data_IF_974900258398
#
_entry.id   IF_974900258398
#
_cell.length_a   1.000
_cell.length_b   1.000
_cell.length_c   1.000
_cell.angle_alpha   90.00
_cell.angle_beta   90.00
_cell.angle_gamma   90.00
#
_symmetry.space_group_name_H-M   'P 1'
#
loop_
_entity.id
_entity.type
_entity.pdbx_description
1 polymer ?
#
# COMPACT_ATOMS: atom_id res chain seq x y z
N UNK A 1 -3.85 4.85 26.94
CA UNK A 1 -4.24 6.23 26.15
C UNK A 1 -4.62 7.63 27.13
N UNK A 2 -4.23 7.43 29.10
CA UNK A 2 -4.15 8.41 29.12
C UNK A 2 -2.35 9.67 28.66
N UNK A 3 -1.47 8.93 28.66
CA UNK A 3 -0.14 9.42 28.40
C UNK A 3 0.07 10.25 27.38
N UNK A 4 -0.70 10.04 26.46
CA UNK A 4 -0.55 11.39 25.36
C UNK A 4 -1.85 12.20 24.48
N UNK A 5 -2.48 13.11 25.91
CA UNK A 5 -3.62 13.55 25.97
C UNK A 5 -3.24 15.06 25.35
N UNK A 6 -3.75 15.43 24.44
CA UNK A 6 -3.23 16.78 23.83
C UNK A 6 -3.70 17.56 24.49
N UNK A 7 -4.83 17.70 25.31
CA UNK A 7 -5.29 18.84 26.35
C UNK A 7 -4.42 18.98 27.90
N UNK A 8 -3.01 18.15 27.60
CA UNK A 8 -2.35 18.41 28.77
C UNK A 8 -0.99 19.19 28.53
N UNK A 9 -1.01 19.61 26.63
CA UNK A 9 -0.24 20.34 26.27
C UNK A 9 -0.13 21.49 27.30
N UNK A 10 1.47 21.95 27.82
CA UNK A 10 1.58 23.32 28.34
C UNK A 10 1.64 24.19 27.37
N UNK A 11 1.03 25.16 26.42
CA UNK A 11 0.84 25.74 25.56
C UNK A 11 1.81 27.13 25.61
N UNK A 12 1.75 27.87 26.97
CA UNK A 12 2.48 28.97 27.25
C UNK A 12 3.81 28.32 27.49
N UNK A 13 3.73 27.22 28.54
CA UNK A 13 5.46 26.73 28.71
C UNK A 13 6.26 26.41 27.16
N UNK A 14 5.34 25.88 25.96
CA UNK A 14 5.79 25.23 25.04
C UNK A 14 6.59 26.86 24.00
N UNK A 15 5.78 28.00 23.98
CA UNK A 15 6.00 29.45 23.55
C UNK A 15 7.21 29.91 24.15
N UNK A 16 6.94 29.76 25.61
CA UNK A 16 8.68 29.89 26.29
C UNK A 16 9.60 29.21 26.18
N UNK A 17 9.75 27.59 25.57
CA UNK A 17 10.61 27.05 25.35
C UNK A 17 11.04 27.37 23.76
N UNK A 18 10.29 27.78 22.76
CA UNK A 18 10.35 28.32 21.18
C UNK A 18 10.96 29.07 21.21
N UNK A 19 10.90 30.78 22.03
CA UNK A 19 11.13 31.92 22.18
C UNK A 19 12.97 31.92 23.08
N UNK A 20 12.87 31.08 23.24
CA UNK A 20 14.36 30.55 24.40
C UNK A 20 15.30 29.82 23.44
N UNK A 21 14.74 29.01 22.73
CA UNK A 21 15.91 27.82 21.89
C UNK A 21 15.52 27.72 20.74
N UNK A 22 14.32 28.67 20.19
CA UNK A 22 13.92 28.45 18.77
C UNK A 22 14.88 29.40 17.45
N UNK A 23 14.82 28.87 16.61
CA UNK A 23 15.47 29.47 15.59
C UNK A 23 14.70 30.83 15.50
N UNK A 24 15.51 31.72 14.53
CA UNK A 24 14.75 33.17 14.10
C UNK A 24 13.76 32.70 12.92
N UNK A 25 13.62 31.92 12.45
CA UNK A 25 12.10 30.98 11.17
C UNK A 25 11.55 30.70 12.21
N UNK A 26 11.42 30.10 13.81
CA UNK A 26 10.41 29.66 14.03
C UNK A 26 10.18 30.80 15.38
N UNK A 27 10.64 31.51 15.74
CA UNK A 27 10.22 33.00 16.43
C UNK A 27 9.71 33.80 16.02
N UNK A 28 9.72 34.11 14.72
CA UNK A 28 8.79 34.93 13.81
C UNK A 28 7.00 34.99 13.57
N UNK A 29 7.40 33.36 13.91
CA UNK A 29 5.48 33.08 13.35
C UNK A 29 5.11 32.43 15.26
N UNK A 30 5.62 33.01 16.30
CA UNK A 30 5.61 31.82 17.72
C UNK A 30 3.61 32.73 17.78
N UNK A 31 3.20 33.34 17.30
CA UNK A 31 1.79 33.93 18.14
C UNK A 31 1.17 32.89 16.79
N UNK A 32 1.61 32.05 15.86
CA UNK A 32 0.67 30.77 15.04
C UNK A 32 1.20 29.45 15.76
N UNK A 33 1.76 29.54 17.09
CA UNK A 33 2.14 28.65 17.58
C UNK A 33 0.81 27.63 18.10
N UNK A 34 -0.56 28.26 18.29
CA UNK A 34 -1.61 27.32 18.33
C UNK A 34 -2.50 26.41 17.09
N UNK A 35 -2.20 27.68 16.45
CA UNK A 35 -2.77 27.10 14.75
C UNK A 35 -2.14 25.71 14.17
N UNK A 36 -0.84 25.85 14.66
CA UNK A 36 0.72 24.71 13.69
C UNK A 36 -0.08 23.82 14.62
N UNK A 37 -0.25 23.38 15.87
CA UNK A 37 -0.29 22.74 16.72
C UNK A 37 -1.54 22.03 16.36
N UNK A 38 -2.66 22.49 16.10
CA UNK A 38 -4.08 21.94 16.01
C UNK A 38 -3.97 20.76 14.68
N UNK A 39 -3.22 21.09 13.68
CA UNK A 39 -3.20 20.33 12.97
C UNK A 39 -2.48 18.36 13.26
N UNK A 40 -1.61 18.57 14.21
CA UNK A 40 -0.55 17.81 14.69
C UNK A 40 -1.46 17.04 16.13
N UNK A 41 -2.39 17.94 16.60
CA UNK A 41 -3.48 17.43 18.21
C UNK A 41 -4.33 18.38 17.87
N UNK A 42 -5.46 18.13 18.00
CA UNK A 42 -6.52 18.96 17.74
C UNK A 42 -7.48 18.49 19.34
N UNK A 43 -7.18 19.34 20.72
CA UNK A 43 -7.58 18.97 21.52
C UNK A 43 -9.08 18.82 21.73
N UNK A 44 -10.06 18.96 20.18
CA UNK A 44 -11.30 18.71 20.45
C UNK A 44 -12.27 17.77 19.28
N UNK A 45 -11.03 17.12 19.32
CA UNK A 45 -11.69 16.01 18.02
C UNK A 45 -12.69 15.10 19.15
N UNK A 46 -13.50 14.59 18.09
CA UNK A 46 -14.35 13.59 19.11
C UNK A 46 -13.47 12.40 19.42
N UNK A 47 -14.18 11.85 20.69
CA UNK A 47 -13.48 10.81 20.92
C UNK A 47 -13.99 9.97 20.12
N UNK A 48 -15.37 9.34 19.97
CA UNK A 48 -15.87 8.46 18.99
C UNK A 48 -14.68 8.21 17.61
N UNK A 49 -14.72 9.47 17.07
CA UNK A 49 -13.56 9.72 15.55
C UNK A 49 -12.37 9.21 15.89
N UNK A 50 -11.67 8.87 17.04
CA UNK A 50 -10.46 8.77 17.16
C UNK A 50 -9.98 7.16 16.98
N UNK A 51 -11.03 6.17 16.82
CA UNK A 51 -10.92 4.34 15.78
C UNK A 51 -11.05 5.21 14.59
N UNK A 52 -10.36 5.79 14.32
CA UNK A 52 -10.03 5.80 12.33
C UNK A 52 -10.27 4.23 11.75
N UNK A 53 -10.20 3.44 12.76
CA UNK A 53 -10.21 1.94 11.95
C UNK A 53 -11.15 1.19 12.62
N UNK A 54 -12.78 1.46 13.47
CA UNK A 54 -13.54 1.18 13.66
C UNK A 54 -14.22 0.39 12.40
N UNK A 55 -14.47 0.96 11.35
CA UNK A 55 -14.92 0.86 9.78
C UNK A 55 -14.72 -0.63 9.79
N UNK A 56 -13.31 -0.56 9.68
CA UNK A 56 -12.27 -2.17 8.60
C UNK A 56 -13.16 -3.47 9.16
N UNK A 57 -13.79 -3.91 10.25
CA UNK A 57 -14.02 -4.93 10.59
C UNK A 57 -13.18 -5.95 10.80
N UNK A 58 -12.15 -5.25 11.31
CA UNK A 58 -10.98 -6.23 11.55
C UNK A 58 -10.83 -6.39 13.19
N UNK A 59 -10.77 -7.68 13.93
CA UNK A 59 -11.04 -7.84 15.43
C UNK A 59 -9.68 -8.56 15.70
N UNK A 60 -8.31 -8.89 14.55
CA UNK A 60 -7.27 -9.15 15.12
C UNK A 60 -6.58 -9.21 13.63
N UNK A 61 -5.11 -10.22 13.93
CA UNK A 61 -3.97 -10.39 13.48
C UNK A 61 -4.35 -10.66 11.90
N UNK A 62 -5.72 -11.80 12.08
CA UNK A 62 -5.81 -12.66 11.18
C UNK A 62 -6.65 -11.43 10.15
N UNK A 63 -8.05 -10.61 10.77
CA UNK A 63 -8.59 -9.52 9.85
C UNK A 63 -7.83 -8.85 9.21
N UNK A 64 -5.96 -8.35 9.65
CA UNK A 64 -5.40 -7.53 9.30
C UNK A 64 -4.88 -8.41 8.19
N UNK A 65 -4.64 -9.50 8.12
CA UNK A 65 -4.11 -10.09 7.33
C UNK A 65 -5.22 -10.51 5.77
N UNK A 66 -6.01 -10.67 6.17
CA UNK A 66 -7.34 -10.61 5.08
C UNK A 66 -7.22 -9.71 4.44
N UNK A 67 -7.19 -7.78 5.03
CA UNK A 67 -6.96 -6.77 4.40
C UNK A 67 -6.17 -7.14 3.51
N UNK A 68 -4.88 -7.29 3.63
CA UNK A 68 -4.11 -7.33 2.66
C UNK A 68 -3.33 -8.07 1.98
N UNK A 69 -4.33 -9.37 1.98
CA UNK A 69 -4.16 -10.48 1.28
C UNK A 69 -5.12 -10.54 -0.16
N UNK A 70 -6.52 -9.92 0.64
CA UNK A 70 -7.73 -10.32 0.15
C UNK A 70 -7.93 -9.13 -0.78
N UNK A 71 -8.29 -7.93 0.03
CA UNK A 71 -8.47 -6.77 -0.72
C UNK A 71 -7.78 -5.37 -1.14
N UNK A 72 -6.59 -5.65 -0.71
CA UNK A 72 -5.53 -4.77 -1.51
C UNK A 72 -4.63 -5.78 -2.65
N UNK A 73 -4.09 -4.82 -3.80
CA UNK A 73 -4.01 -5.15 -5.11
C UNK A 73 -2.25 -4.27 -4.82
N UNK A 74 -1.07 -4.53 -5.30
CA UNK A 74 0.24 -3.91 -5.29
C UNK A 74 0.72 -3.50 -6.62
N UNK A 75 0.74 -2.55 -7.03
CA UNK A 75 1.38 -2.45 -8.07
C UNK A 75 2.59 -1.72 -8.36
N UNK A 76 4.02 -2.88 -8.85
CA UNK A 76 5.09 -2.99 -8.60
C UNK A 76 5.63 -2.80 -9.76
N UNK A 77 6.63 -1.50 -9.98
CA UNK A 77 8.17 -1.43 -10.95
C UNK A 77 8.68 -2.63 -11.13
N UNK A 78 8.52 -3.30 -12.74
CA UNK A 78 8.57 -4.60 -13.42
C UNK A 78 9.50 -5.12 -12.81
N UNK A 79 10.87 -4.67 -12.94
CA UNK A 79 12.39 -5.20 -12.33
C UNK A 79 12.58 -5.43 -10.89
N UNK A 80 11.73 -4.58 -10.34
CA UNK A 80 12.36 -4.59 -8.87
C UNK A 80 12.38 -5.77 -8.10
N UNK A 81 13.63 -6.56 -7.13
CA UNK A 81 13.39 -7.63 -6.67
C UNK A 81 12.80 -7.81 -5.65
N UNK A 82 12.09 -6.45 -5.18
CA UNK A 82 11.47 -6.35 -3.96
C UNK A 82 9.96 -7.58 -4.35
N UNK A 83 9.73 -7.42 -5.40
CA UNK A 83 8.57 -8.42 -5.85
C UNK A 83 8.39 -9.49 -5.21
N UNK A 84 9.60 -10.26 -5.38
CA UNK A 84 9.77 -11.65 -4.76
C UNK A 84 9.33 -12.16 -3.38
N UNK A 85 9.31 -10.28 -2.74
CA UNK A 85 8.54 -11.06 -1.70
C UNK A 85 7.13 -10.85 -0.97
N UNK A 86 6.40 -10.80 -2.48
CA UNK A 86 4.89 -10.90 -2.32
C UNK A 86 4.42 -12.14 -2.17
N UNK A 87 5.47 -12.94 -2.60
CA UNK A 87 5.14 -14.31 -2.96
C UNK A 87 5.84 -15.54 -1.74
N UNK A 88 6.85 -14.88 -0.92
CA UNK A 88 7.67 -15.19 -0.02
C UNK A 88 6.85 -15.72 1.46
N UNK A 89 6.45 -17.35 1.29
CA UNK A 89 5.50 -17.34 3.04
C UNK A 89 5.83 -17.54 3.96
N UNK A 90 7.52 -17.64 3.71
CA UNK A 90 8.41 -18.21 4.58
C UNK A 90 8.75 -16.64 5.70
N UNK A 91 8.92 -15.63 4.62
CA UNK A 91 9.16 -14.02 5.64
C UNK A 91 8.18 -13.63 5.65
N UNK A 92 7.26 -13.79 5.03
CA UNK A 92 6.27 -13.14 5.16
C UNK A 92 5.00 -13.28 6.42
N UNK A 93 4.77 -12.32 7.12
CA UNK A 93 4.17 -12.76 8.61
C UNK A 93 2.79 -13.77 7.62
N UNK A 94 1.92 -14.14 9.17
CA UNK A 94 1.32 -15.72 9.34
C UNK A 94 0.99 -16.29 7.60
N UNK A 95 2.46 -16.28 7.17
CA UNK A 95 3.02 -17.36 5.58
C UNK A 95 1.65 -16.76 4.48
N UNK A 96 1.53 -15.16 4.79
CA UNK A 96 0.67 -14.51 3.63
C UNK A 96 1.82 -14.26 2.47
N UNK A 97 0.60 -14.62 1.25
CA UNK A 97 1.31 -14.38 -0.28
C UNK A 97 0.32 -13.05 -0.55
N UNK A 98 0.65 -11.92 -1.19
CA UNK A 98 0.03 -11.01 -1.52
C UNK A 98 0.06 -10.93 -3.02
N UNK A 99 -0.90 -9.69 -3.00
CA UNK A 99 -1.21 -9.73 -4.70
C UNK A 99 -0.58 -8.80 -5.40
N UNK A 100 0.75 -8.97 -5.68
CA UNK A 100 1.61 -7.96 -6.64
C UNK A 100 1.22 -8.07 -8.16
N UNK A 101 0.86 -6.68 -8.69
CA UNK A 101 0.57 -6.13 -9.91
C UNK A 101 1.84 -6.32 -10.91
N UNK A 102 2.42 -6.77 -11.91
CA UNK A 102 3.52 -6.39 -12.88
C UNK A 102 2.59 -4.46 -13.11
N UNK A 103 3.48 -3.71 -13.10
CA UNK A 103 3.35 -2.52 -13.85
C UNK A 103 4.39 -2.05 -14.13
N UNK A 104 4.21 -1.62 -15.47
CA UNK A 104 5.75 -1.08 -16.47
C UNK A 104 6.51 0.09 -16.07
N UNK A 105 5.88 0.62 -15.37
CA UNK A 105 6.54 2.14 -15.00
C UNK A 105 7.14 3.27 -15.98
N UNK A 106 6.31 2.98 -17.14
CA UNK A 106 6.93 3.50 -18.40
C UNK A 106 7.20 4.88 -18.31
N UNK A 107 7.97 5.74 -18.96
CA UNK A 107 8.13 6.64 -18.54
C UNK A 107 8.50 7.96 -17.55
N UNK A 108 9.52 6.55 -16.57
CA UNK A 108 10.43 6.79 -15.24
C UNK A 108 11.46 6.83 -15.96
N UNK A 109 12.70 7.54 -15.30
CA UNK A 109 13.54 7.52 -15.92
C UNK A 109 15.03 6.90 -16.01
N UNK A 110 14.98 5.40 -15.54
CA UNK A 110 15.41 4.50 -15.33
C UNK A 110 14.65 3.31 -16.19
N UNK A 111 13.24 3.59 -16.98
CA UNK A 111 12.53 2.68 -17.93
C UNK A 111 12.54 3.58 -19.09
N UNK A 112 13.63 3.39 -19.93
CA UNK A 112 13.50 4.58 -21.00
C UNK A 112 13.11 2.93 -22.65
N UNK A 113 12.85 2.35 -22.41
CA UNK A 113 12.63 1.17 -23.76
C UNK A 113 11.56 0.37 -23.27
N UNK A 114 10.29 0.38 -23.68
CA UNK A 114 9.17 -0.70 -23.11
C UNK A 114 9.16 -1.97 -23.65
N UNK A 115 10.28 -1.92 -24.93
CA UNK A 115 10.83 -3.67 -25.19
C UNK A 115 11.36 -4.75 -23.59
N UNK A 116 11.84 -3.76 -23.61
CA UNK A 116 12.83 -4.10 -22.61
C UNK A 116 12.26 -4.80 -20.84
N UNK A 117 11.47 -3.94 -20.80
CA UNK A 117 10.70 -4.41 -19.25
C UNK A 117 9.63 -5.23 -19.05
N UNK A 118 9.38 -6.49 -20.07
CA UNK A 118 9.02 -7.08 -19.11
C UNK A 118 9.75 -8.74 -19.48
N UNK A 119 11.38 -8.39 -20.11
CA UNK A 119 12.05 -9.25 -20.55
C UNK A 119 13.02 -8.83 -18.87
N UNK A 120 13.15 -7.63 -18.48
CA UNK A 120 14.01 -7.45 -17.21
C UNK A 120 13.04 -8.04 -16.02
N UNK A 121 12.05 -7.70 -15.85
CA UNK A 121 11.00 -8.21 -14.97
C UNK A 121 11.14 -9.65 -14.89
N UNK A 122 11.23 -10.60 -16.15
CA UNK A 122 11.66 -12.21 -16.23
C UNK A 122 12.65 -12.96 -15.54
N UNK A 123 14.08 -11.52 -15.69
CA UNK A 123 15.26 -11.88 -14.56
C UNK A 123 14.62 -12.05 -13.16
N UNK A 124 13.88 -11.96 -12.84
CA UNK A 124 13.38 -12.49 -11.28
C UNK A 124 13.38 -14.20 -11.29
N UNK A 125 12.75 -14.76 -12.59
CA UNK A 125 12.32 -15.95 -12.77
C UNK A 125 13.96 -16.50 -12.88
N UNK A 126 14.86 -16.04 -13.66
CA UNK A 126 15.83 -16.48 -14.08
C UNK A 126 16.72 -16.42 -13.05
N UNK A 127 16.73 -15.44 -12.15
CA UNK A 127 17.48 -15.93 -11.07
C UNK A 127 16.93 -16.29 -9.90
N UNK A 128 16.14 -16.96 -10.29
CA UNK A 128 15.29 -17.93 -9.58
C UNK A 128 14.82 -17.39 -8.08
N UNK A 129 14.45 -16.21 -8.25
CA UNK A 129 13.46 -15.17 -6.68
C UNK A 129 11.92 -15.32 -7.16
N UNK A 130 11.55 -16.03 -8.28
CA UNK A 130 9.98 -16.10 -8.46
C UNK A 130 10.42 -17.58 -9.26
N UNK A 131 8.91 -17.98 -8.66
CA UNK A 131 8.93 -19.38 -10.05
C UNK A 131 8.02 -19.11 -10.99
N UNK A 132 8.06 -19.95 -12.00
CA UNK A 132 7.04 -19.17 -13.33
C UNK A 132 5.33 -19.02 -12.80
N UNK A 133 5.22 -19.91 -11.70
CA UNK A 133 3.84 -19.73 -11.19
C UNK A 133 3.37 -18.17 -10.58
N UNK A 134 4.81 -17.65 -9.41
CA UNK A 134 4.46 -16.86 -8.82
C UNK A 134 4.47 -15.65 -9.93
N UNK A 135 5.70 -15.93 -11.10
CA UNK A 135 5.58 -14.33 -12.43
C UNK A 135 3.79 -14.44 -12.89
N UNK A 136 3.39 -15.66 -13.41
CA UNK A 136 2.12 -15.78 -13.58
C UNK A 136 1.11 -14.86 -12.98
N UNK A 137 1.02 -15.48 -11.90
CA UNK A 137 0.40 -14.50 -10.83
C UNK A 137 0.71 -12.85 -11.34
N UNK A 138 2.26 -12.55 -10.68
CA UNK A 138 2.34 -11.79 -11.03
C UNK A 138 1.88 -10.17 -12.31
N UNK A 139 1.73 -11.01 -13.50
CA UNK A 139 1.75 -10.64 -14.51
C UNK A 139 0.28 -10.79 -15.12
N UNK A 140 -0.27 -11.55 -14.67
CA UNK A 140 -1.64 -11.92 -14.98
C UNK A 140 -2.67 -12.70 -14.14
N UNK A 141 -2.54 -13.50 -13.23
CA UNK A 141 -3.57 -13.63 -12.85
C UNK A 141 -4.44 -12.57 -11.60
N UNK A 142 -3.26 -12.07 -11.19
CA UNK A 142 -3.85 -11.17 -10.17
C UNK A 142 -4.36 -10.08 -10.97
N UNK A 143 -4.11 -9.70 -11.82
CA UNK A 143 -4.86 -8.32 -12.62
C UNK A 143 -6.07 -8.55 -13.26
N UNK A 144 -5.97 -10.13 -13.38
CA UNK A 144 -7.54 -10.82 -13.80
C UNK A 144 -8.50 -10.70 -12.54
N UNK A 145 -8.10 -11.10 -11.01
CA UNK A 145 -8.54 -11.32 -10.18
C UNK A 145 -9.28 -9.59 -10.01
N UNK A 146 -7.85 -8.62 -9.81
CA UNK A 146 -8.67 -7.41 -9.69
C UNK A 146 -9.48 -6.72 -10.24
N UNK A 147 -9.35 -6.70 -11.97
CA UNK A 147 -10.50 -6.51 -12.86
C UNK A 147 -11.73 -7.06 -12.58
N UNK A 148 -11.94 -8.44 -12.50
CA UNK A 148 -12.27 -9.27 -13.02
C UNK A 148 -13.74 -9.44 -11.72
N UNK A 149 -13.15 -9.05 -10.65
CA UNK A 149 -13.60 -8.87 -9.10
C UNK A 149 -15.09 -8.41 -9.19
N UNK A 150 -15.08 -7.03 -9.86
CA UNK A 150 -16.12 -6.00 -9.83
C UNK A 150 -16.91 -5.96 -10.90
N UNK A 151 -15.95 -6.32 -12.15
CA UNK A 151 -16.74 -6.28 -13.76
C UNK A 151 -16.21 -7.76 -14.37
N UNK A 152 -16.52 -9.17 -14.82
CA UNK A 152 -16.42 -10.16 -15.10
C UNK A 152 -15.86 -10.16 -16.52
N UNK A 153 -16.76 -9.17 -17.21
CA UNK A 153 -16.41 -8.52 -18.58
C UNK A 153 -15.25 -7.58 -18.98
N UNK A 154 -14.59 -7.23 -17.71
CA UNK A 154 -13.81 -6.14 -18.06
C UNK A 154 -12.62 -6.60 -19.56
N UNK A 155 -12.31 -7.86 -19.87
CA UNK A 155 -11.34 -7.82 -21.03
C UNK A 155 -12.15 -8.58 -22.17
N UNK A 156 -13.67 -8.17 -22.23
CA UNK A 156 -14.22 -8.87 -23.40
C UNK A 156 -13.62 -7.90 -24.59
N UNK A 157 -13.72 -8.33 -26.02
CA UNK A 157 -13.25 -7.62 -27.21
C UNK A 157 -11.40 -7.66 -26.88
N UNK A 158 -10.96 -8.15 -26.07
CA UNK A 158 -9.60 -8.16 -26.16
C UNK A 158 -8.96 -8.56 -26.58
N UNK A 159 -7.67 -8.94 -27.06
CA UNK A 159 -6.59 -10.32 -27.30
C UNK A 159 -6.46 -11.32 -26.10
N UNK A 160 -6.55 -10.78 -24.92
CA UNK A 160 -6.81 -11.74 -23.73
C UNK A 160 -7.50 -12.53 -23.32
N UNK A 161 -9.19 -12.20 -23.70
CA UNK A 161 -10.23 -12.77 -23.35
C UNK A 161 -10.77 -13.88 -23.06
N UNK A 162 -10.16 -15.25 -24.12
CA UNK A 162 -9.94 -15.99 -23.92
C UNK A 162 -9.15 -16.74 -22.77
N UNK A 163 -8.03 -16.35 -22.47
CA UNK A 163 -7.31 -16.79 -21.37
C UNK A 163 -7.69 -16.19 -20.29
N UNK A 164 -8.49 -14.89 -20.12
CA UNK A 164 -9.09 -14.53 -18.76
C UNK A 164 -10.41 -15.36 -18.78
N UNK A 165 -11.18 -15.90 -19.35
CA UNK A 165 -12.74 -16.06 -19.50
C UNK A 165 -12.18 -17.88 -18.80
N UNK A 166 -10.77 -17.89 -19.31
CA UNK A 166 -10.45 -19.79 -19.02
C UNK A 166 -10.31 -19.59 -17.50
N UNK A 167 -9.28 -18.64 -16.79
CA UNK A 167 -8.75 -18.20 -15.79
C UNK A 167 -10.05 -18.05 -14.67
N UNK A 168 -10.71 -17.22 -14.92
CA UNK A 168 -11.95 -17.13 -13.96
C UNK A 168 -12.99 -18.34 -13.76
N UNK A 169 -13.15 -19.63 -14.90
CA UNK A 169 -13.89 -20.52 -15.22
C UNK A 169 -13.11 -21.17 -13.82
N UNK A 170 -12.17 -21.02 -13.72
CA UNK A 170 -11.45 -22.49 -12.94
C UNK A 170 -11.24 -21.44 -11.02
N UNK A 171 -11.16 -21.19 -11.52
CA UNK A 171 -11.14 -19.98 -9.90
C UNK A 171 -12.41 -20.14 -9.02
N UNK A 172 -12.34 -20.29 -8.09
CA UNK A 172 -13.54 -20.93 -7.36
C UNK A 172 -14.61 -19.23 -6.91
N UNK A 173 -16.06 -19.98 -7.11
CA UNK A 173 -16.46 -18.43 -6.59
C UNK A 173 -16.08 -18.15 -5.47
N UNK A 174 -15.49 -16.68 -4.82
CA UNK A 174 -15.40 -16.07 -3.97
C UNK A 174 -16.76 -16.28 -3.03
#
# INVERSE_FOLDING_TARGET
MSQFDPAHIDHPRLADLMAEYGSPAFTRNIDQLKDALRILSDPNEDPETRDEFRHCGTDGTDGIRRVFSDQFFFGCEADDPMNALAFNSVLNPLGTRLRALFSSDIGHWDVPDMRGVLLEAWELVESEQLSEADFRDFTFANAVDLFCSTNPNFFDDTAVEEAVRKEIAVAPAR
#
